data_IF_237764091467
#
_entry.id   IF_237764091467
#
_cell.length_a   1.000
_cell.length_b   1.000
_cell.length_c   1.000
_cell.angle_alpha   90.00
_cell.angle_beta   90.00
_cell.angle_gamma   90.00
#
_symmetry.space_group_name_H-M   'P 1'
#
loop_
_entity.id
_entity.type
_entity.pdbx_description
1 polymer ?
#
# COMPACT_ATOMS: atom_id res chain seq x y z
N UNK A 1 -11.99 13.80 -11.13
CA UNK A 1 -12.81 14.87 -9.88
C UNK A 1 -12.61 15.99 -10.70
N UNK A 2 -13.32 17.60 -10.53
CA UNK A 2 -13.60 18.48 -10.52
C UNK A 2 -12.00 18.83 -10.13
N UNK A 3 -11.10 19.85 -11.19
CA UNK A 3 -10.28 20.66 -11.04
C UNK A 3 -10.00 21.54 -10.62
N UNK A 4 -9.78 21.41 -8.74
CA UNK A 4 -9.83 22.26 -7.79
C UNK A 4 -8.86 23.11 -7.94
N UNK A 5 -9.08 24.27 -9.15
CA UNK A 5 -8.00 25.29 -8.70
C UNK A 5 -7.07 25.75 -8.30
N UNK A 6 -5.81 26.11 -7.83
CA UNK A 6 -5.15 26.11 -6.92
C UNK A 6 -5.54 27.49 -7.03
N UNK A 7 -5.40 28.23 -5.79
CA UNK A 7 -4.96 29.19 -5.14
C UNK A 7 -3.56 29.75 -4.71
N UNK A 8 -3.27 30.84 -4.68
CA UNK A 8 -1.61 31.25 -4.55
C UNK A 8 -1.68 30.53 -2.79
N UNK A 9 -2.52 30.43 -2.13
CA UNK A 9 -1.86 30.02 -0.66
C UNK A 9 -1.43 28.49 -1.01
N UNK A 10 -2.34 27.80 -1.06
CA UNK A 10 -2.46 26.41 -1.77
C UNK A 10 -1.36 25.95 -2.45
N UNK A 11 -0.88 26.90 -3.43
CA UNK A 11 0.35 26.42 -3.98
C UNK A 11 1.76 26.61 -3.74
N UNK A 12 1.48 27.58 -2.67
CA UNK A 12 3.02 28.06 -1.90
C UNK A 12 2.82 26.43 -1.15
N UNK A 13 2.20 26.54 -0.21
CA UNK A 13 2.62 25.10 0.43
C UNK A 13 2.36 23.77 -0.45
N UNK A 14 2.15 23.58 -1.67
CA UNK A 14 2.26 22.43 -2.65
C UNK A 14 3.55 22.60 -2.89
N UNK A 15 4.39 23.74 -3.45
CA UNK A 15 5.70 23.69 -3.59
C UNK A 15 6.33 23.28 -2.03
N UNK A 16 6.13 24.44 -1.20
CA UNK A 16 7.08 23.69 0.02
C UNK A 16 7.14 22.25 0.52
N UNK A 17 5.67 21.96 0.21
CA UNK A 17 5.87 20.30 0.50
C UNK A 17 6.55 19.39 -0.43
N UNK A 18 6.11 20.00 -1.40
CA UNK A 18 7.18 18.97 -2.81
C UNK A 18 8.54 19.04 -2.37
N UNK A 19 9.18 20.52 -2.14
CA UNK A 19 10.55 20.83 -1.40
C UNK A 19 10.95 19.55 -0.44
N UNK A 20 10.29 19.72 0.51
CA UNK A 20 10.51 18.62 1.92
C UNK A 20 10.36 17.43 1.23
N UNK A 21 9.64 17.25 0.92
CA UNK A 21 9.27 15.38 0.52
C UNK A 21 10.34 14.92 -0.44
N UNK A 22 11.31 15.83 -1.60
CA UNK A 22 11.80 15.45 -2.36
C UNK A 22 13.37 15.90 -2.35
N UNK A 23 13.92 15.67 -1.08
CA UNK A 23 15.37 16.09 -0.68
C UNK A 23 16.37 16.29 -1.79
N UNK A 24 16.66 14.74 -2.40
CA UNK A 24 17.08 14.47 -3.27
C UNK A 24 16.81 15.31 -4.82
N UNK A 25 15.77 15.31 -5.02
CA UNK A 25 15.81 16.12 -6.09
C UNK A 25 15.72 17.71 -6.06
N UNK A 26 15.66 18.44 -5.01
CA UNK A 26 16.40 19.25 -4.49
C UNK A 26 17.78 19.78 -4.45
N UNK A 27 18.41 18.72 -4.44
CA UNK A 27 19.80 18.88 -4.71
C UNK A 27 20.10 18.41 -6.56
N UNK A 28 19.61 17.84 -6.96
CA UNK A 28 19.58 17.54 -8.28
C UNK A 28 19.24 18.88 -9.13
N UNK A 29 18.50 19.80 -8.39
CA UNK A 29 18.15 20.55 -8.97
C UNK A 29 18.91 21.76 -9.45
N UNK A 30 20.05 21.69 -8.65
CA UNK A 30 21.36 22.94 -8.72
C UNK A 30 21.83 22.38 -9.93
N UNK A 31 22.01 21.38 -10.50
CA UNK A 31 22.48 20.55 -12.05
C UNK A 31 21.94 21.68 -12.86
N UNK A 32 20.48 22.08 -12.67
CA UNK A 32 19.36 22.26 -13.68
C UNK A 32 19.32 23.72 -13.90
N UNK A 33 20.14 24.53 -12.72
CA UNK A 33 19.89 25.79 -13.01
C UNK A 33 21.21 26.48 -13.56
N UNK A 34 22.03 25.45 -14.34
CA UNK A 34 23.46 25.40 -14.86
C UNK A 34 22.83 26.32 -16.47
N UNK A 35 24.00 27.47 -17.16
CA UNK A 35 23.12 27.79 -18.36
C UNK A 35 22.51 27.22 -19.76
N UNK A 36 23.28 25.82 -19.92
CA UNK A 36 22.76 24.91 -20.65
C UNK A 36 21.96 24.29 -20.86
N UNK A 37 21.98 23.60 -19.29
CA UNK A 37 20.85 22.60 -18.86
C UNK A 37 19.55 23.62 -18.54
N UNK A 38 19.55 24.70 -18.36
CA UNK A 38 18.76 25.92 -18.53
C UNK A 38 17.80 25.98 -19.55
N UNK A 39 18.75 26.33 -20.96
CA UNK A 39 17.75 26.46 -21.73
C UNK A 39 16.50 25.55 -22.23
N UNK A 40 16.84 24.28 -21.85
CA UNK A 40 16.09 23.46 -22.03
C UNK A 40 15.07 23.25 -20.78
N UNK A 41 15.68 23.05 -19.66
CA UNK A 41 14.76 22.76 -18.58
C UNK A 41 13.53 23.95 -18.15
N UNK A 42 14.03 25.04 -18.50
CA UNK A 42 13.38 26.09 -18.13
C UNK A 42 11.49 26.11 -19.22
N UNK A 43 11.68 26.02 -20.50
CA UNK A 43 10.88 26.21 -21.18
C UNK A 43 9.86 24.25 -21.50
N UNK A 44 10.29 23.14 -20.65
CA UNK A 44 9.50 22.40 -20.13
C UNK A 44 8.62 22.79 -18.65
N UNK A 45 9.47 23.18 -17.93
CA UNK A 45 9.04 23.83 -16.79
C UNK A 45 7.14 24.26 -16.99
N UNK A 46 7.72 25.70 -18.03
CA UNK A 46 6.75 26.25 -18.52
C UNK A 46 5.85 25.71 -18.91
N UNK A 47 6.24 24.76 -19.80
CA UNK A 47 4.62 23.69 -20.43
C UNK A 47 4.18 23.44 -18.90
N UNK A 48 4.82 22.73 -18.30
CA UNK A 48 4.12 21.72 -16.91
C UNK A 48 3.04 22.90 -16.08
N UNK A 49 3.23 23.92 -16.66
CA UNK A 49 2.70 25.08 -15.30
C UNK A 49 1.20 25.83 -16.10
N UNK A 50 1.45 25.36 -17.26
CA UNK A 50 0.32 25.64 -18.44
C UNK A 50 -0.40 24.67 -18.13
N UNK A 51 -0.28 23.83 -18.49
CA UNK A 51 -1.51 22.41 -17.77
C UNK A 51 -1.67 22.18 -16.25
N UNK A 52 -0.91 22.28 -15.99
CA UNK A 52 -1.51 22.37 -14.07
C UNK A 52 -2.71 23.01 -13.77
N UNK A 53 -3.53 22.37 -12.97
CA UNK A 53 -4.76 22.69 -12.21
C UNK A 53 -4.39 24.55 -11.49
N UNK A 54 -3.82 25.09 -11.98
CA UNK A 54 -3.63 26.62 -11.19
C UNK A 54 -4.30 27.79 -11.58
N UNK A 55 -4.81 28.53 -10.99
CA UNK A 55 -5.49 29.95 -10.85
C UNK A 55 -4.89 30.94 -12.11
N UNK A 56 -5.97 30.87 -12.79
CA UNK A 56 -5.34 31.46 -14.12
C UNK A 56 -4.57 33.04 -14.14
N UNK A 57 -5.11 33.46 -13.36
CA UNK A 57 -4.08 34.89 -12.90
C UNK A 57 -2.47 34.07 -12.14
N UNK A 58 -2.40 33.13 -11.40
CA UNK A 58 -1.69 32.71 -10.66
C UNK A 58 -0.67 32.09 -12.15
N UNK A 59 -1.03 31.40 -12.88
CA UNK A 59 -0.37 30.47 -13.79
C UNK A 59 0.35 31.75 -14.75
N UNK A 60 -0.42 32.79 -15.79
CA UNK A 60 -0.01 33.35 -16.02
C UNK A 60 1.13 34.19 -15.59
N UNK A 61 0.76 34.85 -14.66
CA UNK A 61 1.98 35.62 -13.59
C UNK A 61 3.38 34.86 -13.52
N UNK A 62 2.87 33.26 -13.31
CA UNK A 62 4.44 32.87 -13.43
C UNK A 62 4.81 32.58 -14.49
N UNK A 63 4.33 32.21 -15.67
CA UNK A 63 4.58 31.54 -16.86
C UNK A 63 5.32 32.97 -17.35
N UNK A 64 4.84 34.26 -17.20
CA UNK A 64 5.70 35.63 -17.61
C UNK A 64 6.88 35.16 -17.07
N UNK A 65 7.31 35.45 -15.25
CA UNK A 65 8.31 35.82 -14.46
C UNK A 65 9.58 34.28 -14.78
N UNK A 66 8.86 33.47 -15.56
CA UNK A 66 9.83 32.49 -15.71
C UNK A 66 10.50 32.42 -16.93
N UNK A 67 10.08 33.42 -17.85
CA UNK A 67 10.28 33.73 -19.35
C UNK A 67 11.48 34.62 -19.55
N UNK A 68 10.90 35.65 -18.28
CA UNK A 68 11.78 37.01 -17.88
C UNK A 68 13.44 36.38 -17.09
N UNK A 69 13.09 35.07 -16.43
CA UNK A 69 14.53 34.42 -15.67
C UNK A 69 15.03 33.93 -17.00
N UNK A 70 14.75 33.28 -18.18
CA UNK A 70 15.87 33.16 -19.03
C UNK A 70 16.48 33.93 -19.81
N UNK A 71 16.55 35.82 -19.31
CA UNK A 71 16.85 36.53 -20.43
C UNK A 71 18.20 36.85 -19.80
N UNK A 72 19.31 37.11 -20.42
CA UNK A 72 20.54 37.67 -20.26
C UNK A 72 20.82 39.06 -19.68
N UNK A 73 19.49 39.59 -19.19
CA UNK A 73 19.05 41.07 -18.64
C UNK A 73 18.60 40.92 -17.51
N UNK A 74 19.44 41.73 -16.16
CA UNK A 74 18.22 41.26 -14.80
C UNK A 74 17.41 41.56 -14.82
N UNK A 75 16.28 41.24 -15.05
CA UNK A 75 15.00 41.75 -14.78
C UNK A 75 14.56 41.49 -13.19
N UNK A 76 14.76 42.58 -12.41
CA UNK A 76 14.03 43.05 -11.04
C UNK A 76 12.93 42.58 -10.85
N UNK A 77 12.02 42.95 -12.11
CA UNK A 77 10.34 42.87 -11.64
C UNK A 77 9.83 41.33 -11.74
N UNK A 78 10.49 40.98 -12.84
CA UNK A 78 10.08 39.32 -12.96
C UNK A 78 10.91 37.93 -11.27
N UNK A 79 11.97 38.82 -11.32
CA UNK A 79 12.26 38.55 -9.48
C UNK A 79 11.80 38.73 -8.63
N UNK A 80 11.05 39.84 -8.39
CA UNK A 80 9.98 40.19 -7.45
C UNK A 80 9.03 39.31 -7.99
N UNK A 81 7.98 39.18 -8.79
CA UNK A 81 7.07 37.90 -9.00
C UNK A 81 7.51 37.02 -8.57
N UNK A 82 8.55 36.01 -8.72
CA UNK A 82 8.85 34.80 -8.42
C UNK A 82 8.92 34.88 -6.97
N UNK A 83 9.39 35.88 -6.17
CA UNK A 83 9.24 35.80 -4.80
C UNK A 83 8.21 35.89 -4.19
N UNK A 84 7.15 36.71 -4.73
CA UNK A 84 6.26 36.73 -4.85
C UNK A 84 4.96 36.12 -4.81
N UNK A 85 5.30 34.90 -5.78
CA UNK A 85 4.32 33.79 -5.78
C UNK A 85 4.18 32.49 -5.16
N UNK A 86 6.00 32.46 -5.25
CA UNK A 86 6.46 31.14 -4.24
C UNK A 86 7.07 30.91 -3.06
N UNK A 87 7.18 32.27 -2.84
CA UNK A 87 7.48 32.74 -1.14
C UNK A 87 9.55 32.90 -0.92
N UNK A 88 9.93 32.45 -2.20
CA UNK A 88 11.89 32.06 -2.15
C UNK A 88 11.96 33.02 -3.06
N UNK A 89 13.35 33.46 -2.23
CA UNK A 89 14.58 33.88 -3.46
C UNK A 89 14.28 33.59 -5.09
N UNK A 90 14.36 34.46 -6.28
CA UNK A 90 14.46 33.65 -7.76
C UNK A 90 15.06 32.49 -8.09
N UNK A 91 16.23 32.40 -7.61
CA UNK A 91 17.23 31.26 -7.87
C UNK A 91 16.47 30.06 -6.81
N UNK A 92 15.88 29.95 -5.69
CA UNK A 92 15.26 29.01 -4.97
C UNK A 92 14.02 28.88 -5.52
N UNK A 93 13.30 29.65 -5.73
CA UNK A 93 12.03 29.66 -6.69
C UNK A 93 12.19 28.98 -7.57
N UNK A 94 13.01 29.56 -8.74
CA UNK A 94 12.85 28.52 -10.30
C UNK A 94 13.44 26.98 -9.59
N UNK A 95 14.24 26.81 -9.01
CA UNK A 95 14.50 24.99 -8.25
C UNK A 95 13.12 24.45 -7.61
N UNK A 96 12.69 25.37 -6.70
CA UNK A 96 11.53 24.74 -5.95
C UNK A 96 10.49 24.26 -7.33
N UNK A 97 10.27 25.46 -7.90
CA UNK A 97 9.62 25.00 -9.23
C UNK A 97 9.55 23.97 -10.19
N UNK A 98 11.17 23.54 -10.22
CA UNK A 98 11.68 22.60 -10.84
C UNK A 98 11.20 21.42 -10.25
N UNK A 99 11.32 21.42 -8.79
CA UNK A 99 11.09 20.21 -8.10
C UNK A 99 10.05 19.66 -8.18
N UNK A 100 9.09 20.76 -7.58
CA UNK A 100 7.27 20.57 -8.39
C UNK A 100 6.74 20.20 -9.02
N UNK A 101 7.11 20.63 -10.48
CA UNK A 101 6.66 20.77 -11.72
C UNK A 101 7.19 19.64 -12.92
N UNK A 102 8.86 19.05 -12.75
CA UNK A 102 9.67 18.85 -13.50
C UNK A 102 10.60 17.17 -12.69
N UNK A 103 10.52 17.35 -11.73
CA UNK A 103 11.29 16.35 -10.73
C UNK A 103 10.76 15.54 -10.13
N UNK A 104 9.87 16.43 -9.01
CA UNK A 104 8.90 15.26 -8.79
C UNK A 104 7.42 14.90 -9.30
N UNK A 105 7.48 15.38 -10.13
CA UNK A 105 6.43 14.59 -11.82
C UNK A 105 7.20 13.41 -12.05
N UNK A 106 8.68 13.17 -12.34
CA UNK A 106 9.30 11.92 -13.03
C UNK A 106 8.83 10.82 -12.44
N UNK A 107 8.03 10.74 -10.88
CA UNK A 107 7.44 10.00 -9.93
C UNK A 107 6.01 9.73 -10.25
N UNK A 108 5.47 10.99 -11.16
CA UNK A 108 4.09 11.23 -11.90
C UNK A 108 4.11 11.06 -13.27
N UNK A 109 4.93 10.88 -13.91
CA UNK A 109 5.14 10.80 -15.52
C UNK A 109 5.02 9.08 -15.65
N UNK A 110 4.52 8.26 -15.13
CA UNK A 110 4.36 7.06 -15.36
C UNK A 110 2.79 7.04 -16.65
N UNK A 111 3.06 8.19 -17.33
CA UNK A 111 1.64 8.34 -18.28
C UNK A 111 1.51 7.39 -19.21
N UNK A 112 1.38 5.86 -18.94
CA UNK A 112 1.07 5.15 -18.89
C UNK A 112 -0.41 5.23 -18.71
N UNK A 113 -1.53 5.08 -19.60
CA UNK A 113 -3.19 4.78 -19.70
C UNK A 113 -3.17 4.00 -18.21
N UNK A 114 -3.10 4.36 -17.31
CA UNK A 114 -3.19 4.06 -16.14
C UNK A 114 -5.28 2.76 -16.51
N UNK A 115 -4.65 1.40 -16.64
CA UNK A 115 -5.85 0.52 -16.49
C UNK A 115 -7.39 1.18 -15.71
N UNK A 116 -8.41 1.16 -16.31
CA UNK A 116 -9.46 1.32 -15.76
C UNK A 116 -10.20 0.43 -14.48
N UNK A 117 -10.49 0.53 -13.47
CA UNK A 117 -11.46 -0.58 -12.57
C UNK A 117 -11.97 -1.87 -13.16
N UNK A 118 -12.73 -1.21 -14.79
CA UNK A 118 -12.96 -2.56 -15.51
C UNK A 118 -12.02 -3.42 -15.94
N UNK A 119 -11.14 -3.04 -16.25
CA UNK A 119 -10.13 -3.47 -17.25
C UNK A 119 -9.05 -4.43 -16.19
N UNK A 120 -9.08 -4.31 -15.03
CA UNK A 120 -8.22 -4.89 -14.19
C UNK A 120 -9.17 -5.99 -13.22
N UNK A 121 -10.57 -5.64 -13.36
CA UNK A 121 -11.48 -6.52 -13.60
C UNK A 121 -11.43 -7.54 -14.35
N UNK A 122 -11.25 -7.05 -15.47
CA UNK A 122 -11.68 -8.33 -16.66
C UNK A 122 -10.33 -9.20 -16.64
N UNK A 123 -8.92 -8.86 -16.58
CA UNK A 123 -7.60 -9.06 -16.14
C UNK A 123 -7.94 -10.38 -15.26
N UNK A 124 -8.21 -10.02 -14.03
CA UNK A 124 -8.61 -10.87 -12.78
C UNK A 124 -9.41 -11.78 -12.85
N UNK A 125 -11.10 -11.87 -13.84
CA UNK A 125 -11.55 -12.73 -14.17
C UNK A 125 -11.30 -13.81 -14.83
N UNK A 126 -9.69 -13.25 -16.13
CA UNK A 126 -9.60 -13.90 -17.45
C UNK A 126 -8.27 -15.06 -16.56
N UNK A 127 -7.44 -14.60 -15.62
CA UNK A 127 -6.63 -15.44 -15.34
C UNK A 127 -6.66 -15.92 -14.03
N UNK A 128 -5.44 -17.34 -13.73
CA UNK A 128 -5.66 -18.14 -12.92
C UNK A 128 -4.69 -17.66 -12.24
N UNK A 129 -3.76 -16.82 -12.23
CA UNK A 129 -2.71 -16.02 -11.14
C UNK A 129 -2.91 -14.69 -11.05
N UNK A 130 -3.28 -14.06 -9.99
CA UNK A 130 -4.41 -12.92 -9.88
C UNK A 130 -2.82 -11.93 -10.00
N UNK A 131 -1.42 -12.49 -9.67
CA UNK A 131 -0.18 -11.72 -9.98
C UNK A 131 -0.02 -11.10 -11.67
N UNK A 132 -0.95 -11.89 -12.06
CA UNK A 132 -0.43 -11.65 -13.63
C UNK A 132 -0.79 -10.16 -14.08
N UNK A 133 -1.48 -9.44 -13.38
CA UNK A 133 -2.03 -8.18 -13.80
C UNK A 133 -0.80 -7.27 -14.26
N UNK A 134 0.60 -7.76 -12.98
CA UNK A 134 1.40 -7.01 -13.57
C UNK A 134 2.24 -7.02 -14.55
N UNK A 135 1.60 -7.94 -15.19
CA UNK A 135 2.17 -7.97 -17.22
C UNK A 135 1.22 -7.00 -17.70
N UNK A 136 0.25 -6.51 -17.37
CA UNK A 136 -1.28 -5.49 -17.96
C UNK A 136 -0.54 -4.23 -18.04
N UNK A 137 0.61 -3.73 -17.02
CA UNK A 137 0.91 -2.41 -16.76
C UNK A 137 2.10 -1.92 -17.87
N UNK A 138 2.53 -0.98 -18.13
CA UNK A 138 3.84 -0.29 -18.45
C UNK A 138 4.98 0.01 -16.98
N UNK A 139 4.25 -0.56 -16.41
CA UNK A 139 5.66 0.08 -14.81
C UNK A 139 4.72 -0.63 -14.22
N UNK A 140 4.80 -2.60 -14.38
CA UNK A 140 4.87 -3.12 -13.19
C UNK A 140 5.77 -3.18 -11.63
N UNK A 141 4.00 -2.90 -10.82
CA UNK A 141 5.03 -2.34 -9.50
C UNK A 141 3.95 -2.91 -8.03
N UNK A 142 5.00 -3.92 -7.49
CA UNK A 142 4.44 -4.75 -6.08
C UNK A 142 4.80 -4.31 -4.84
N UNK A 143 4.05 -3.93 -3.91
CA UNK A 143 3.78 -3.80 -2.53
C UNK A 143 3.52 -4.73 -1.92
N UNK A 144 4.74 -5.79 -0.86
CA UNK A 144 4.41 -6.76 0.22
C UNK A 144 4.26 -5.54 1.66
N UNK A 145 3.07 -6.24 2.34
CA UNK A 145 2.63 -6.00 3.50
C UNK A 145 2.87 -6.96 4.18
N UNK A 146 3.47 -7.04 5.21
CA UNK A 146 3.79 -8.21 6.47
C UNK A 146 5.00 -9.02 5.54
N UNK A 147 5.87 -9.04 4.71
CA UNK A 147 6.76 -10.07 4.01
C UNK A 147 7.37 -11.31 4.60
N UNK A 148 7.86 -10.77 6.30
CA UNK A 148 8.54 -11.66 6.43
C UNK A 148 9.82 -12.29 6.24
N UNK A 149 10.06 -14.07 5.51
CA UNK A 149 11.33 -14.01 5.25
C UNK A 149 11.58 -14.00 3.90
N UNK A 150 11.34 -12.94 3.29
CA UNK A 150 11.31 -12.98 1.83
C UNK A 150 11.25 -14.19 0.78
N UNK A 151 10.68 -15.17 1.14
CA UNK A 151 10.32 -16.30 0.67
C UNK A 151 9.20 -16.01 -0.86
N UNK A 152 8.26 -15.46 -0.68
CA UNK A 152 7.38 -14.59 -1.35
C UNK A 152 7.87 -14.47 -3.04
N UNK A 153 8.55 -12.88 -2.19
CA UNK A 153 9.31 -11.74 -3.36
C UNK A 153 10.45 -12.47 -3.90
N UNK A 154 10.96 -13.70 -3.46
CA UNK A 154 12.24 -14.67 -4.67
C UNK A 154 11.20 -15.04 -5.45
N UNK A 155 9.93 -16.00 -5.31
CA UNK A 155 8.99 -16.66 -6.08
C UNK A 155 8.42 -16.13 -7.13
N UNK A 156 7.97 -14.56 -7.17
CA UNK A 156 7.66 -13.47 -7.33
C UNK A 156 9.19 -13.24 -8.68
N UNK A 157 10.04 -12.94 -7.86
CA UNK A 157 11.23 -12.49 -8.77
C UNK A 157 11.70 -13.44 -9.86
N UNK A 158 11.56 -14.83 -9.49
CA UNK A 158 11.78 -15.93 -10.48
C UNK A 158 10.95 -15.81 -11.87
N UNK A 159 9.26 -15.81 -11.61
CA UNK A 159 8.69 -16.10 -12.01
C UNK A 159 8.35 -14.92 -13.41
N UNK A 160 8.75 -13.74 -12.62
CA UNK A 160 7.94 -12.57 -13.66
C UNK A 160 9.23 -11.94 -14.00
N UNK A 161 10.59 -11.55 -13.17
CA UNK A 161 11.76 -10.76 -14.36
C UNK A 161 12.11 -11.39 -15.43
N UNK A 162 12.32 -12.49 -15.82
CA UNK A 162 12.47 -13.20 -16.78
C UNK A 162 11.47 -12.43 -18.12
N UNK A 163 10.75 -12.72 -18.28
CA UNK A 163 9.27 -12.09 -18.51
C UNK A 163 9.69 -10.08 -18.94
N UNK A 164 9.75 -9.66 -17.78
CA UNK A 164 10.19 -8.04 -17.73
C UNK A 164 11.15 -7.97 -18.26
N UNK A 165 12.55 -8.67 -18.05
CA UNK A 165 13.98 -8.33 -19.32
C UNK A 165 13.78 -8.82 -20.77
N UNK A 166 12.79 -9.45 -21.16
CA UNK A 166 12.35 -9.62 -22.88
C UNK A 166 11.68 -8.62 -22.85
N UNK A 167 10.89 -7.77 -22.22
CA UNK A 167 10.55 -6.55 -22.91
C UNK A 167 11.14 -5.38 -22.37
N UNK A 168 12.04 -5.21 -21.96
CA UNK A 168 13.10 -4.60 -21.53
C UNK A 168 12.35 -3.62 -20.35
N UNK A 169 11.33 -3.60 -19.81
CA UNK A 169 10.74 -3.69 -18.41
C UNK A 169 11.31 -3.59 -17.39
N UNK A 170 11.32 -2.43 -16.15
CA UNK A 170 11.40 -3.09 -14.99
C UNK A 170 10.50 -3.27 -13.68
N UNK A 171 11.08 -3.96 -12.91
CA UNK A 171 9.48 -4.74 -12.50
C UNK A 171 10.45 -4.24 -10.73
N UNK A 172 9.23 -3.29 -10.20
CA UNK A 172 9.68 -2.49 -9.04
C UNK A 172 8.97 -3.39 -7.94
N UNK A 173 9.74 -3.70 -6.90
CA UNK A 173 9.06 -4.67 -5.75
C UNK A 173 10.12 -4.27 -4.26
N UNK A 174 8.62 -3.49 -3.84
CA UNK A 174 8.62 -3.20 -2.38
C UNK A 174 8.51 -4.14 -1.38
N UNK A 175 9.02 -4.32 -0.43
CA UNK A 175 8.47 -5.60 1.28
C UNK A 175 8.54 -4.67 2.24
N UNK A 176 7.97 -4.47 3.45
CA UNK A 176 8.00 -4.24 4.37
C UNK A 176 7.39 -5.28 5.46
N UNK A 177 8.04 -5.07 7.16
CA UNK A 177 7.41 -5.74 7.88
C UNK A 177 7.83 -5.28 9.20
N UNK A 178 6.58 -5.28 10.05
CA UNK A 178 6.95 -4.83 11.33
C UNK A 178 8.04 -5.49 12.41
N UNK A 179 8.47 -6.43 12.33
CA UNK A 179 9.83 -7.07 12.42
C UNK A 179 11.06 -6.66 12.49
N UNK A 180 11.47 -5.84 13.53
CA UNK A 180 12.75 -5.34 13.16
C UNK A 180 13.89 -6.98 13.16
N UNK A 181 14.81 -6.44 11.64
CA UNK A 181 15.79 -7.03 11.02
C UNK A 181 17.27 -7.10 12.51
N UNK A 182 17.04 -8.33 12.80
CA UNK A 182 18.30 -8.75 13.75
C UNK A 182 17.42 -8.96 15.29
N UNK A 183 16.27 -8.48 15.24
CA UNK A 183 15.60 -8.62 16.40
C UNK A 183 15.45 -10.17 16.94
N UNK A 184 15.58 -10.47 18.06
CA UNK A 184 15.38 -12.53 18.88
C UNK A 184 14.20 -13.18 18.77
N UNK A 185 13.24 -12.00 18.68
CA UNK A 185 11.89 -11.93 18.43
C UNK A 185 11.06 -12.34 17.35
N UNK A 186 10.68 -13.02 16.51
CA UNK A 186 10.34 -13.48 15.42
C UNK A 186 10.59 -14.83 14.54
N UNK A 187 11.62 -15.37 14.96
CA UNK A 187 11.91 -16.51 14.79
C UNK A 187 12.12 -17.05 13.30
N UNK A 188 11.38 -17.96 12.81
CA UNK A 188 11.66 -18.08 11.54
C UNK A 188 10.80 -17.25 10.52
N UNK A 189 9.96 -16.12 11.24
CA UNK A 189 9.20 -14.90 10.53
C UNK A 189 10.30 -14.55 10.01
N UNK A 190 11.88 -13.77 10.42
CA UNK A 190 12.39 -13.09 10.30
C UNK A 190 12.86 -13.22 8.77
N UNK A 191 13.38 -11.58 8.15
CA UNK A 191 13.67 -11.56 7.30
C UNK A 191 14.92 -12.46 6.65
N UNK A 192 15.13 -13.51 5.69
CA UNK A 192 16.60 -14.17 5.44
C UNK A 192 17.43 -13.23 4.62
N UNK A 193 18.28 -12.90 4.96
CA UNK A 193 19.00 -12.05 4.48
C UNK A 193 20.38 -12.68 3.23
N UNK A 194 20.23 -13.87 2.85
CA UNK A 194 20.63 -14.77 1.70
C UNK A 194 19.15 -14.36 0.72
N UNK A 195 18.01 -14.63 1.07
CA UNK A 195 17.43 -14.00 -0.27
C UNK A 195 16.90 -12.60 -0.33
N UNK A 196 17.30 -11.58 0.80
CA UNK A 196 17.34 -10.29 0.29
C UNK A 196 18.45 -10.07 -0.69
N UNK A 197 19.53 -10.63 -0.14
CA UNK A 197 21.34 -10.94 -1.08
C UNK A 197 20.65 -11.19 -2.75
N UNK A 198 20.18 -11.84 -2.59
CA UNK A 198 19.50 -12.58 -4.13
C UNK A 198 18.56 -11.60 -4.88
N UNK A 199 17.66 -10.43 -4.16
CA UNK A 199 16.73 -10.01 -4.71
C UNK A 199 17.23 -8.77 -5.01
N UNK A 200 18.65 -8.28 -4.13
CA UNK A 200 19.34 -7.15 -4.93
C UNK A 200 20.71 -7.34 -5.32
N UNK A 201 20.91 -8.45 -6.15
CA UNK A 201 21.89 -9.20 -6.74
C UNK A 201 21.34 -8.25 -8.40
N UNK A 202 20.13 -8.42 -8.83
CA UNK A 202 19.59 -7.48 -9.63
C UNK A 202 19.80 -6.35 -10.37
N UNK A 203 19.76 -5.88 -11.41
CA UNK A 203 20.21 -4.74 -12.01
C UNK A 203 18.85 -4.07 -11.58
N UNK A 204 19.12 -2.32 -11.52
CA UNK A 204 18.03 -1.71 -11.47
C UNK A 204 17.37 -1.52 -12.65
N UNK A 205 17.71 -1.70 -13.67
CA UNK A 205 17.37 -2.18 -15.00
C UNK A 205 15.85 -2.89 -15.22
N UNK A 206 16.47 -4.32 -14.20
CA UNK A 206 15.35 -5.79 -14.28
C UNK A 206 14.42 -5.03 -13.01
N UNK A 207 15.09 -5.04 -11.82
CA UNK A 207 14.55 -5.27 -10.43
C UNK A 207 14.66 -4.05 -9.81
N UNK A 208 13.88 -3.26 -9.22
CA UNK A 208 13.75 -2.17 -8.76
C UNK A 208 13.35 -2.68 -6.94
N UNK A 209 14.25 -3.48 -5.88
CA UNK A 209 13.48 -3.80 -4.85
C UNK A 209 14.49 -2.88 -3.69
N UNK A 210 13.38 -2.69 -2.82
CA UNK A 210 13.37 -2.24 -1.62
C UNK A 210 12.88 -2.77 -0.12
N UNK A 211 13.85 -3.25 0.63
CA UNK A 211 12.73 -4.06 2.02
C UNK A 211 12.96 -2.74 3.23
N UNK A 212 11.76 -2.55 4.26
CA UNK A 212 12.02 -2.16 4.96
C UNK A 212 11.46 -2.61 6.29
N UNK A 213 12.70 -2.95 7.38
CA UNK A 213 11.69 -3.80 8.65
C UNK A 213 11.56 -2.63 9.82
N UNK A 214 11.03 -2.87 10.95
CA UNK A 214 10.68 -2.26 11.56
C UNK A 214 9.35 -1.60 11.36
N UNK A 215 8.49 -1.55 10.58
CA UNK A 215 7.75 -0.60 9.77
C UNK A 215 6.28 -1.40 9.95
N UNK A 216 5.51 -0.41 11.08
CA UNK A 216 3.96 -0.94 10.29
C UNK A 216 3.27 -0.05 9.30
N UNK A 217 2.05 0.31 9.20
CA UNK A 217 1.10 0.50 8.43
C UNK A 217 1.34 1.96 8.15
N UNK A 218 1.38 2.93 9.29
CA UNK A 218 1.34 4.37 9.32
C UNK A 218 2.33 4.71 8.91
N UNK A 219 3.53 3.72 9.73
CA UNK A 219 5.49 4.90 9.89
C UNK A 219 5.51 4.26 8.18
N UNK A 220 5.12 3.32 7.29
CA UNK A 220 5.38 3.04 5.93
C UNK A 220 4.92 3.90 5.29
N UNK A 221 3.39 4.79 5.66
CA UNK A 221 2.96 5.28 5.12
C UNK A 221 3.16 7.03 5.06
N UNK A 222 4.34 6.89 5.81
CA UNK A 222 5.08 8.33 5.99
C UNK A 222 6.94 7.98 5.60
N UNK A 223 7.32 6.82 5.09
CA UNK A 223 8.36 6.20 4.87
C UNK A 223 8.08 7.11 3.28
N UNK A 224 10.18 6.86 3.02
CA UNK A 224 10.41 8.06 1.82
C UNK A 224 11.16 6.79 1.09
N UNK A 225 10.93 7.13 -0.10
CA UNK A 225 11.35 5.98 -2.00
C UNK A 225 10.28 5.01 -1.88
N UNK A 226 8.98 5.07 -1.15
CA UNK A 226 7.92 4.33 -1.71
C UNK A 226 7.19 4.62 -2.90
N UNK A 227 6.81 3.75 -3.58
CA UNK A 227 5.83 4.89 -4.78
C UNK A 227 4.49 4.82 -4.30
N UNK A 228 3.73 6.28 -5.09
CA UNK A 228 2.62 6.92 -4.59
C UNK A 228 1.60 5.59 -4.63
N UNK A 229 1.43 5.01 -5.45
CA UNK A 229 0.46 3.97 -5.86
C UNK A 229 1.35 3.15 -6.47
N UNK A 230 0.92 1.74 -6.26
CA UNK A 230 1.79 0.31 -6.77
C UNK A 230 0.64 -0.77 -8.30
N UNK A 231 0.80 -1.40 -9.12
CA UNK A 231 0.09 -1.70 -9.76
C UNK A 231 -0.51 -2.83 -8.54
N UNK A 232 0.12 -3.71 -7.50
CA UNK A 232 -0.29 -4.34 -7.00
C UNK A 232 0.30 -4.58 -5.46
N UNK A 233 -1.21 -4.43 -4.46
CA UNK A 233 -0.63 -4.36 -3.27
C UNK A 233 -0.95 -6.12 -2.44
N UNK A 234 0.27 -6.33 -2.00
CA UNK A 234 -0.45 -7.57 -1.53
C UNK A 234 0.21 -7.98 0.16
N UNK A 235 -0.85 -8.61 0.90
CA UNK A 235 -0.48 -9.12 2.59
C UNK A 235 -0.66 -10.51 2.73
N UNK A 236 0.39 -11.25 2.69
CA UNK A 236 0.11 -12.74 2.98
C UNK A 236 0.24 -13.10 4.32
N UNK A 237 -0.81 -14.00 4.99
CA UNK A 237 -1.31 -14.19 6.44
C UNK A 237 -1.13 -13.18 6.98
N UNK A 238 -2.06 -12.24 7.07
CA UNK A 238 -2.33 -11.29 7.64
C UNK A 238 -2.42 -11.35 9.30
N UNK A 239 -1.32 -10.88 10.16
CA UNK A 239 -0.82 -10.85 11.44
C UNK A 239 -2.52 -10.86 12.30
N UNK A 240 -2.45 -12.31 13.15
CA UNK A 240 -3.64 -12.79 14.12
C UNK A 240 -2.65 -12.29 15.51
N UNK A 241 -3.43 -11.40 16.47
CA UNK A 241 -4.81 -10.73 16.67
C UNK A 241 -4.30 -9.20 15.76
N UNK A 242 -3.65 -8.66 15.09
CA UNK A 242 -3.70 -7.55 14.69
C UNK A 242 -4.88 -7.16 14.07
N UNK A 243 -5.38 -8.16 12.90
CA UNK A 243 -6.28 -8.00 12.10
C UNK A 243 -7.82 -8.55 12.30
N UNK A 244 -7.61 -9.31 12.97
CA UNK A 244 -9.00 -9.91 13.47
C UNK A 244 -9.88 -9.97 14.15
N UNK A 245 -9.88 -8.34 14.68
CA UNK A 245 -10.87 -7.72 15.42
C UNK A 245 -10.95 -6.15 14.89
N UNK A 246 -12.27 -5.70 14.40
CA UNK A 246 -12.39 -4.59 14.23
C UNK A 246 -12.73 -3.97 15.31
N UNK A 247 -12.08 -2.41 15.98
CA UNK A 247 -12.22 -1.27 16.53
C UNK A 247 -13.66 -0.75 16.19
N UNK A 248 -14.11 -0.53 15.42
CA UNK A 248 -15.42 0.56 14.84
C UNK A 248 -16.56 -0.39 15.37
N UNK A 249 -16.64 -2.05 15.93
CA UNK A 249 -17.59 -2.36 15.83
C UNK A 249 -17.65 -3.67 17.25
N UNK A 250 -16.27 -3.77 17.80
CA UNK A 250 -15.72 -4.38 19.15
C UNK A 250 -15.16 -3.68 20.05
N UNK A 251 -15.57 -2.93 21.09
CA UNK A 251 -15.19 -2.55 22.49
C UNK A 251 -14.13 -3.23 23.26
N UNK A 252 -13.03 -2.31 23.19
CA UNK A 252 -12.00 -2.55 23.87
C UNK A 252 -11.97 -3.86 24.30
N UNK A 253 -12.90 -3.93 25.97
CA UNK A 253 -12.82 -4.56 27.02
C UNK A 253 -13.41 -6.09 26.50
N UNK A 254 -13.78 -5.84 25.17
CA UNK A 254 -14.43 -7.14 24.66
C UNK A 254 -13.60 -8.45 24.00
N UNK A 255 -12.61 -7.35 23.23
CA UNK A 255 -11.36 -7.74 22.27
C UNK A 255 -10.65 -8.36 23.55
N UNK A 256 -10.23 -7.67 24.31
CA UNK A 256 -9.12 -7.84 25.34
C UNK A 256 -9.66 -8.96 26.30
N UNK A 257 -10.52 -9.29 26.68
CA UNK A 257 -11.47 -10.32 27.81
C UNK A 257 -11.54 -11.36 26.74
N UNK A 258 -11.64 -11.65 25.36
CA UNK A 258 -11.37 -12.81 24.46
C UNK A 258 -10.20 -13.07 24.28
N UNK A 259 -9.13 -11.94 24.32
CA UNK A 259 -7.33 -12.46 23.92
C UNK A 259 -7.11 -12.71 25.31
N UNK A 260 -7.64 -12.52 26.15
CA UNK A 260 -7.41 -13.34 27.79
C UNK A 260 -7.68 -14.84 27.67
N UNK A 261 -8.94 -14.75 27.43
CA UNK A 261 -9.73 -16.24 27.32
C UNK A 261 -8.87 -17.17 26.32
N UNK A 262 -9.16 -16.52 24.77
CA UNK A 262 -8.07 -17.51 24.17
C UNK A 262 -6.43 -17.98 23.87
N UNK A 263 -5.98 -16.40 24.08
CA UNK A 263 -4.93 -17.04 24.16
C UNK A 263 -3.89 -16.87 25.29
N UNK A 264 -4.59 -16.07 26.23
CA UNK A 264 -3.93 -16.44 27.66
C UNK A 264 -3.43 -15.26 28.52
N UNK A 265 -3.22 -15.13 29.84
CA UNK A 265 -2.71 -14.06 30.12
C UNK A 265 -1.69 -13.50 29.38
N UNK A 266 -1.53 -12.41 29.40
CA UNK A 266 -0.38 -11.57 28.64
C UNK A 266 0.07 -10.06 29.72
N UNK A 267 1.34 -9.72 29.48
CA UNK A 267 1.86 -8.63 29.77
C UNK A 267 3.07 -7.84 29.04
N UNK A 268 3.21 -7.10 28.94
CA UNK A 268 4.33 -6.37 28.16
C UNK A 268 6.09 -6.90 28.96
N UNK A 269 6.96 -6.82 28.75
CA UNK A 269 8.46 -7.68 29.47
C UNK A 269 9.04 -7.40 28.85
N UNK A 270 10.63 -7.74 28.87
CA UNK A 270 12.00 -7.79 28.28
C UNK A 270 12.71 -9.09 28.30
N UNK A 271 12.50 -9.56 27.13
CA UNK A 271 14.24 -10.25 26.15
C UNK A 271 15.22 -10.36 26.77
N UNK A 272 16.34 -10.27 26.74
CA UNK A 272 17.54 -9.57 26.91
C UNK A 272 17.91 -8.76 26.43
N UNK A 273 17.00 -7.20 26.78
CA UNK A 273 16.71 -6.13 26.54
C UNK A 273 16.03 -5.72 25.50
N UNK A 274 15.18 -6.09 24.80
CA UNK A 274 14.25 -6.27 23.88
C UNK A 274 12.96 -6.11 24.14
N UNK A 275 11.67 -5.22 23.81
CA UNK A 275 10.64 -5.05 24.57
C UNK A 275 9.98 -6.44 24.33
N UNK A 276 9.50 -6.98 24.65
CA UNK A 276 8.42 -8.11 24.25
C UNK A 276 7.01 -8.66 24.81
N UNK A 277 6.22 -9.31 24.27
CA UNK A 277 4.95 -9.53 24.74
C UNK A 277 5.12 -10.96 25.53
N UNK A 278 5.00 -11.24 26.61
CA UNK A 278 5.14 -12.47 27.22
C UNK A 278 3.26 -12.55 27.42
N UNK A 279 2.93 -13.87 26.64
CA UNK A 279 1.96 -14.80 27.07
C UNK A 279 2.11 -15.96 27.89
N UNK A 280 1.86 -16.15 29.09
CA UNK A 280 1.19 -17.54 29.81
C UNK A 280 -0.04 -18.22 29.34
N UNK A 281 0.56 -18.31 28.63
CA UNK A 281 -0.18 -20.18 28.32
C UNK A 281 0.30 -22.13 28.40
N UNK A 282 -0.67 -22.55 29.29
CA UNK A 282 -0.78 -23.82 29.10
C UNK A 282 0.58 -24.11 30.33
N UNK A 283 0.72 -23.11 31.33
CA UNK A 283 1.86 -23.29 32.07
C UNK A 283 3.23 -22.78 31.24
N UNK A 284 3.73 -22.52 30.36
CA UNK A 284 5.00 -21.61 29.44
C UNK A 284 4.47 -20.35 29.75
N UNK A 285 5.56 -19.44 29.47
CA UNK A 285 5.60 -18.27 28.64
C UNK A 285 6.38 -18.58 27.40
N UNK A 286 5.33 -17.61 26.70
CA UNK A 286 5.97 -17.50 25.21
C UNK A 286 6.41 -15.92 24.90
N UNK A 287 7.09 -15.83 24.06
CA UNK A 287 7.69 -14.34 24.24
C UNK A 287 7.25 -14.06 22.22
N UNK A 288 6.40 -13.18 22.16
CA UNK A 288 6.20 -12.13 20.97
C UNK A 288 7.02 -11.05 20.66
N UNK A 289 6.78 -10.28 19.42
CA UNK A 289 7.09 -8.98 19.43
C UNK A 289 5.95 -8.19 20.07
N UNK A 290 6.26 -6.90 21.08
CA UNK A 290 5.59 -6.24 22.14
C UNK A 290 4.42 -5.80 21.62
N UNK A 291 4.16 -5.68 20.16
CA UNK A 291 2.99 -5.11 18.92
C UNK A 291 2.17 -5.91 18.18
N UNK A 292 2.48 -7.42 19.04
CA UNK A 292 1.65 -8.94 18.19
C UNK A 292 0.49 -8.71 18.73
N UNK A 293 -0.39 -8.06 19.88
CA UNK A 293 -1.69 -7.80 20.31
C UNK A 293 -1.77 -5.83 19.83
N UNK A 294 -1.67 -5.43 19.29
CA UNK A 294 -1.83 -4.50 18.78
C UNK A 294 -2.68 -4.33 17.88
N UNK A 295 -4.44 -4.03 18.03
CA UNK A 295 -5.16 -4.20 17.24
C UNK A 295 -5.69 -2.54 16.25
N UNK A 296 -5.57 -3.41 15.28
CA UNK A 296 -5.96 -2.14 14.36
C UNK A 296 -7.33 -2.44 13.44
N UNK A 297 -7.62 -3.38 13.28
CA UNK A 297 -8.55 -4.64 12.42
C UNK A 297 -8.44 -4.37 11.05
N UNK A 298 -9.44 -5.34 10.53
CA UNK A 298 -9.57 -4.93 8.86
C UNK A 298 -9.42 -4.07 7.86
N UNK A 299 -9.97 -3.04 8.72
CA UNK A 299 -10.66 -1.78 7.76
C UNK A 299 -9.19 -0.91 7.72
N UNK A 300 -8.26 -1.23 8.60
CA UNK A 300 -7.33 -0.13 8.59
C UNK A 300 -6.15 -0.65 7.45
N UNK A 301 -6.12 -2.65 7.49
CA UNK A 301 -5.63 -3.02 5.96
C UNK A 301 -6.25 -2.80 4.94
N UNK A 302 -7.23 -3.21 4.60
CA UNK A 302 -8.09 -2.37 3.55
C UNK A 302 -7.69 -1.22 3.27
N UNK A 303 -7.91 -0.43 4.15
CA UNK A 303 -7.33 0.96 3.38
C UNK A 303 -6.11 1.67 3.03
N UNK A 304 -5.18 0.59 3.51
CA UNK A 304 -3.69 0.96 3.34
C UNK A 304 -3.79 0.21 1.90
N UNK A 305 -4.44 -0.74 1.75
CA UNK A 305 -3.97 -1.33 0.22
C UNK A 305 -4.58 -1.22 -0.38
N UNK A 306 -5.80 -0.04 -0.83
CA UNK A 306 -6.61 0.20 -1.63
C UNK A 306 -5.96 1.83 -1.67
N UNK A 307 -5.46 2.87 -0.89
CA UNK A 307 -4.57 3.92 -0.79
C UNK A 307 -3.61 4.03 -1.68
N UNK A 308 -2.98 2.12 -1.98
CA UNK A 308 -1.60 2.20 -2.23
C UNK A 308 -1.64 0.94 -3.95
N UNK A 309 -2.83 0.51 -4.06
CA UNK A 309 -2.69 -0.02 -5.56
C UNK A 309 -3.85 -0.17 -5.82
N UNK A 310 -3.62 -0.41 -7.42
CA UNK A 310 -5.09 -0.55 -8.16
C UNK A 310 -5.78 -2.03 -7.77
N UNK A 311 -4.69 -2.98 -7.28
CA UNK A 311 -5.04 -4.52 -7.25
C UNK A 311 -4.64 -4.76 -6.15
N UNK A 312 -5.70 -5.00 -4.94
CA UNK A 312 -5.09 -5.64 -3.40
C UNK A 312 -5.63 -6.93 -3.58
N UNK A 313 -4.46 -7.77 -2.72
CA UNK A 313 -4.02 -9.58 -2.70
C UNK A 313 -4.27 -9.67 -1.68
N UNK A 314 -4.64 -10.22 -0.64
CA UNK A 314 -4.75 -10.99 0.84
C UNK A 314 -4.77 -12.42 0.36
N UNK A 315 -4.17 -13.02 0.87
CA UNK A 315 -3.68 -14.59 0.78
C UNK A 315 -3.41 -15.48 2.47
N UNK A 316 -3.59 -16.63 1.79
CA UNK A 316 -3.55 -17.10 3.35
C UNK A 316 -3.84 -16.77 4.56
N UNK A 317 -5.07 -16.44 4.35
CA UNK A 317 -5.95 -15.34 5.34
C UNK A 317 -6.49 -16.87 6.26
N UNK A 318 -6.49 -16.62 7.42
CA UNK A 318 -6.90 -17.84 8.55
C UNK A 318 -8.32 -17.31 8.87
N UNK A 319 -9.23 -18.58 9.31
CA UNK A 319 -10.60 -17.89 9.39
C UNK A 319 -11.52 -16.56 9.95
N UNK A 320 -10.58 -16.36 11.64
CA UNK A 320 -10.45 -14.77 12.03
C UNK A 320 -10.77 -13.80 11.46
N UNK A 321 -9.46 -13.67 10.78
CA UNK A 321 -9.43 -12.63 10.02
C UNK A 321 -10.24 -12.31 8.67
N UNK A 322 -10.62 -13.36 7.95
CA UNK A 322 -10.92 -13.58 6.28
C UNK A 322 -12.63 -13.41 6.98
N UNK A 323 -12.93 -13.63 8.24
CA UNK A 323 -14.88 -13.27 8.66
C UNK A 323 -15.09 -11.86 8.89
N UNK A 324 -13.97 -11.75 9.57
CA UNK A 324 -13.89 -10.04 9.94
C UNK A 324 -13.92 -9.13 8.60
N UNK A 325 -12.90 -9.57 7.83
CA UNK A 325 -12.65 -8.68 5.96
C UNK A 325 -13.89 -8.67 5.68
N UNK A 326 -15.17 -10.23 5.12
CA UNK A 326 -15.79 -9.81 4.67
C UNK A 326 -17.32 -8.84 5.54
N UNK A 327 -16.98 -8.95 6.56
CA UNK A 327 -17.92 -8.27 7.51
C UNK A 327 -17.86 -6.80 6.72
N UNK A 328 -16.62 -6.46 7.01
CA UNK A 328 -16.42 -4.99 6.07
C UNK A 328 -16.63 -4.96 4.73
N UNK A 329 -17.03 -5.15 3.72
CA UNK A 329 -17.22 -5.89 2.12
C UNK A 329 -18.97 -6.18 1.75
N UNK A 330 -19.31 -6.25 2.98
CA UNK A 330 -20.43 -6.82 2.72
C UNK A 330 -21.65 -5.75 2.84
N UNK A 331 -22.95 -5.35 2.41
CA UNK A 331 -23.87 -4.53 2.48
C UNK A 331 -24.73 -4.11 3.70
N UNK A 332 -25.34 -5.03 3.90
CA UNK A 332 -26.40 -5.65 4.76
C UNK A 332 -25.30 -5.50 6.60
N UNK A 333 -26.01 -4.83 7.19
CA UNK A 333 -25.60 -4.36 8.75
C UNK A 333 -25.63 -5.66 9.51
N UNK A 334 -26.61 -6.65 9.45
CA UNK A 334 -26.52 -7.94 10.33
C UNK A 334 -25.21 -9.26 9.93
N UNK A 335 -24.57 -8.50 8.76
CA UNK A 335 -23.19 -8.84 9.15
C UNK A 335 -22.26 -8.49 9.82
N UNK A 336 -22.26 -7.64 10.44
CA UNK A 336 -21.79 -6.74 11.21
C UNK A 336 -21.96 -6.56 12.87
N UNK A 337 -22.66 -7.10 13.13
CA UNK A 337 -23.20 -6.80 14.77
C UNK A 337 -22.16 -6.62 15.52
N UNK A 338 -22.50 -5.53 16.42
CA UNK A 338 -21.76 -5.03 17.75
C UNK A 338 -21.12 -5.89 18.93
N UNK A 339 -20.23 -5.77 19.17
CA UNK A 339 -20.06 -6.17 20.35
C UNK A 339 -19.53 -8.03 20.38
N UNK A 340 -19.95 -8.47 19.20
CA UNK A 340 -19.93 -9.73 18.84
C UNK A 340 -18.79 -10.68 18.01
N UNK A 341 -17.91 -11.14 18.91
CA UNK A 341 -16.83 -12.21 18.31
C UNK A 341 -17.38 -12.86 17.59
N UNK A 342 -16.98 -13.40 16.32
CA UNK A 342 -16.98 -14.05 15.43
C UNK A 342 -17.03 -15.54 15.71
N UNK A 343 -17.47 -16.51 16.29
CA UNK A 343 -16.92 -17.75 16.24
C UNK A 343 -17.35 -18.55 15.45
N UNK A 344 -17.13 -20.11 15.39
CA UNK A 344 -17.32 -21.26 14.56
C UNK A 344 -19.00 -21.31 14.65
N UNK A 345 -19.21 -21.02 15.72
CA UNK A 345 -20.70 -21.59 15.81
C UNK A 345 -22.06 -20.62 15.36
N UNK A 346 -21.44 -18.91 15.19
CA UNK A 346 -22.12 -17.94 14.91
C UNK A 346 -21.89 -17.62 13.54
N UNK A 347 -21.07 -17.84 12.92
CA UNK A 347 -20.74 -17.62 11.52
C UNK A 347 -21.85 -18.05 10.68
N UNK A 348 -22.43 -19.09 10.80
CA UNK A 348 -23.68 -20.05 9.92
C UNK A 348 -25.14 -18.91 10.41
N UNK A 349 -25.37 -18.70 11.52
CA UNK A 349 -26.34 -17.54 11.80
C UNK A 349 -26.04 -15.96 11.58
N UNK A 350 -24.35 -15.95 11.66
CA UNK A 350 -24.93 -14.39 10.77
C UNK A 350 -24.66 -14.05 9.44
N UNK A 351 -23.55 -15.14 8.88
CA UNK A 351 -23.83 -15.39 6.80
C UNK A 351 -24.79 -15.74 6.23
N UNK A 352 -25.26 -16.73 7.22
CA UNK A 352 -26.55 -17.67 6.36
C UNK A 352 -25.59 -18.40 5.26
N UNK A 353 -26.57 -18.16 4.13
CA UNK A 353 -26.13 -18.91 2.67
C UNK A 353 -24.85 -18.33 2.22
N UNK A 354 -24.13 -17.44 2.68
CA UNK A 354 -22.71 -16.22 2.58
C UNK A 354 -21.43 -17.41 3.12
N UNK A 355 -22.15 -18.13 4.61
CA UNK A 355 -21.21 -18.93 4.71
C UNK A 355 -21.26 -20.37 4.27
N UNK A 356 -22.27 -21.04 4.07
CA UNK A 356 -22.42 -22.02 3.32
C UNK A 356 -22.08 -22.19 2.03
N UNK A 357 -21.98 -21.33 0.89
CA UNK A 357 -21.89 -21.42 -0.04
C UNK A 357 -20.16 -20.95 -0.32
N UNK A 358 -19.11 -20.32 0.77
CA UNK A 358 -17.77 -20.55 1.28
C UNK A 358 -17.28 -21.62 1.47
N UNK A 359 -18.37 -22.23 2.64
CA UNK A 359 -17.73 -22.88 3.65
C UNK A 359 -17.27 -24.48 2.30
N UNK A 360 -18.43 -24.55 2.30
CA UNK A 360 -18.44 -25.48 0.66
C UNK A 360 -17.37 -25.50 -0.40
N UNK A 361 -16.47 -24.57 -0.26
CA UNK A 361 -15.76 -24.30 -1.59
C UNK A 361 -14.45 -25.45 -1.45
N UNK A 362 -14.16 -25.99 -2.95
CA UNK A 362 -12.94 -27.12 -2.51
C UNK A 362 -11.78 -26.10 -2.53
N UNK A 363 -10.30 -26.52 -2.36
CA UNK A 363 -9.28 -25.72 -2.63
C UNK A 363 -9.20 -25.33 -4.41
N UNK A 364 -8.62 -24.32 -4.28
CA UNK A 364 -8.59 -23.58 -5.86
C UNK A 364 -9.82 -23.31 -6.64
N UNK A 365 -10.91 -23.62 -5.45
CA UNK A 365 -12.29 -22.68 -5.94
C UNK A 365 -12.42 -21.26 -5.49
N UNK A 366 -13.15 -20.65 -7.10
CA UNK A 366 -13.06 -19.13 -6.72
C UNK A 366 -14.35 -18.71 -6.91
N UNK A 367 -14.89 -17.91 -6.28
CA UNK A 367 -16.28 -16.98 -6.06
C UNK A 367 -15.87 -15.72 -6.19
N UNK A 368 -16.89 -14.85 -6.80
CA UNK A 368 -17.43 -13.56 -7.19
C UNK A 368 -18.08 -13.08 -6.00
N UNK A 369 -17.79 -12.29 -4.95
CA UNK A 369 -18.58 -11.68 -3.63
C UNK A 369 -20.04 -11.38 -4.29
N UNK A 370 -20.01 -10.47 -4.87
CA UNK A 370 -21.17 -9.85 -5.31
C UNK A 370 -22.14 -10.79 -5.40
N UNK A 371 -22.11 -11.82 -6.12
CA UNK A 371 -22.99 -13.35 -6.89
C UNK A 371 -23.24 -13.54 -5.43
N UNK A 372 -23.07 -13.76 -4.28
CA UNK A 372 -23.30 -13.91 -2.93
C UNK A 372 -24.12 -13.19 -2.16
N UNK A 373 -24.15 -12.11 -2.16
CA UNK A 373 -24.69 -10.85 -1.59
C UNK A 373 -24.15 -9.25 -1.83
N UNK A 374 -25.41 -8.42 -1.58
CA UNK A 374 -24.82 -7.24 -1.72
C UNK A 374 -23.59 -6.44 -1.09
N UNK A 375 -22.42 -5.96 -2.39
CA UNK A 375 -21.17 -5.30 -1.68
C UNK A 375 -21.91 -3.68 -1.02
N UNK A 376 -21.12 -3.04 -0.43
CA UNK A 376 -21.26 -1.72 0.19
C UNK A 376 -20.42 -0.85 -1.15
N UNK A 377 -21.90 0.13 -0.81
CA UNK A 377 -21.18 1.21 -1.87
C UNK A 377 -20.22 2.35 -1.40
N UNK A 378 -20.21 2.43 -0.43
CA UNK A 378 -19.06 2.89 0.42
C UNK A 378 -18.95 2.27 2.06
N UNK A 379 -17.24 1.96 2.03
CA UNK A 379 -16.45 1.52 3.56
C UNK A 379 -16.27 2.29 3.99
N UNK A 380 -16.10 2.55 5.32
CA UNK A 380 -16.37 3.53 5.93
C UNK A 380 -15.05 3.53 6.66
N UNK A 381 -13.89 3.96 5.75
CA UNK A 381 -12.63 4.42 6.14
C UNK A 381 -12.35 5.34 7.05
N UNK A 382 -12.29 4.77 8.43
CA UNK A 382 -12.41 6.12 9.36
C UNK A 382 -10.90 7.08 9.34
N UNK A 383 -11.16 8.34 9.53
CA UNK A 383 -10.33 9.10 9.73
C UNK A 383 -9.60 9.99 8.25
N UNK A 384 -9.98 9.85 7.53
CA UNK A 384 -9.99 10.96 6.10
C UNK A 384 -10.29 12.07 6.24
N UNK A 385 -9.21 12.80 7.10
CA UNK A 385 -8.88 14.53 6.94
C UNK A 385 -9.38 14.78 5.78
N UNK A 386 -9.82 15.97 5.63
CA UNK A 386 -10.45 16.69 4.36
C UNK A 386 -9.06 16.57 3.29
N UNK A 387 -8.08 16.16 3.80
CA UNK A 387 -6.88 16.41 2.47
C UNK A 387 -6.42 14.95 1.74
N UNK A 388 -6.48 14.15 2.99
CA UNK A 388 -6.84 12.55 2.56
C UNK A 388 -7.31 12.02 0.88
N UNK A 389 -6.68 12.55 -0.41
CA UNK A 389 -7.22 11.88 -1.03
C UNK A 389 -8.36 11.08 -1.06
N UNK A 390 -9.56 10.59 -1.71
CA UNK A 390 -10.75 10.25 -1.39
C UNK A 390 -9.82 8.65 -1.73
N UNK A 391 -10.25 7.89 -0.73
CA UNK A 391 -10.10 6.08 -1.57
C UNK A 391 -11.15 6.06 -2.02
N UNK A 392 -11.38 5.03 -3.35
CA UNK A 392 -12.56 4.94 -4.07
C UNK A 392 -13.39 3.94 -2.68
N UNK A 393 -14.41 4.45 -2.14
CA UNK A 393 -15.43 3.96 -0.86
C UNK A 393 -15.93 2.57 -1.57
N UNK A 394 -15.56 2.63 -2.78
CA UNK A 394 -16.21 0.75 -2.95
C UNK A 394 -15.12 -0.31 -4.20
N UNK A 395 -15.51 -1.26 -3.86
CA UNK A 395 -15.20 -2.28 -4.48
C UNK A 395 -15.41 -2.12 -5.90
N UNK A 396 -15.19 -2.51 -6.72
CA UNK A 396 -15.82 -2.93 -8.26
C UNK A 396 -16.01 -4.57 -8.42
N UNK A 397 -15.07 -5.26 -7.67
CA UNK A 397 -14.45 -6.17 -8.06
C UNK A 397 -14.39 -7.52 -6.57
N UNK A 398 -14.43 -8.12 -5.79
CA UNK A 398 -14.42 -8.60 -4.64
C UNK A 398 -13.99 -10.63 -5.43
N UNK A 399 -13.04 -11.05 -5.29
CA UNK A 399 -12.95 -12.15 -5.48
C UNK A 399 -12.35 -13.34 -3.96
N UNK A 400 -12.92 -13.97 -4.09
CA UNK A 400 -12.43 -14.52 -2.99
C UNK A 400 -12.52 -16.33 -3.50
N UNK A 401 -11.40 -16.89 -2.98
CA UNK A 401 -10.25 -18.10 -3.51
C UNK A 401 -10.40 -18.93 -2.48
N UNK A 402 -10.25 -20.51 -2.38
CA UNK A 402 -10.03 -21.31 -1.23
C UNK A 402 -8.66 -21.56 -1.33
N UNK A 403 -7.45 -21.52 -0.14
CA UNK A 403 -6.05 -22.51 -0.53
C UNK A 403 -5.33 -21.19 0.24
N UNK A 404 -4.29 -22.40 1.00
CA UNK A 404 -2.98 -21.62 1.18
C UNK A 404 -2.02 -21.51 0.08
N UNK A 405 -2.09 -22.26 -0.84
CA UNK A 405 -1.17 -22.28 -2.00
C UNK A 405 -1.87 -22.52 -3.10
N UNK A 406 -1.42 -21.41 -4.28
CA UNK A 406 -2.80 -22.36 -5.44
C UNK A 406 -1.27 -22.75 -6.55
N UNK A 407 -1.71 -23.35 -7.45
CA UNK A 407 -0.64 -23.82 -8.75
C UNK A 407 -0.38 -23.04 -9.72
N UNK A 408 1.14 -23.00 -9.72
CA UNK A 408 1.61 -21.86 -10.62
C UNK A 408 1.27 -19.91 -9.83
N UNK A 409 1.39 -19.91 -8.43
CA UNK A 409 1.11 -18.40 -7.80
C UNK A 409 1.80 -18.11 -6.92
N UNK A 410 2.94 -17.59 -7.13
CA UNK A 410 3.67 -17.07 -6.15
C UNK A 410 3.58 -17.37 -4.34
N UNK A 411 4.26 -17.66 -3.73
CA UNK A 411 3.11 -17.78 -2.21
C UNK A 411 4.75 -18.13 -1.31
N UNK A 412 3.98 -17.21 -0.16
CA UNK A 412 4.99 -17.08 1.09
C UNK A 412 5.50 -18.04 2.07
N UNK A 413 6.06 -18.16 2.95
CA UNK A 413 6.57 -19.23 3.83
C UNK A 413 5.25 -19.21 4.53
N UNK A 414 4.93 -18.81 4.83
CA UNK A 414 3.69 -18.86 5.86
C UNK A 414 2.48 -19.67 5.47
N UNK A 415 2.04 -19.48 4.30
CA UNK A 415 1.23 -20.14 3.13
C UNK A 415 1.37 -21.72 3.47
N UNK A 416 3.03 -22.09 2.58
CA UNK A 416 3.28 -23.62 2.87
C UNK A 416 3.50 -24.23 3.76
N UNK A 417 3.26 -23.19 5.50
CA UNK A 417 3.11 -24.04 6.63
C UNK A 417 2.13 -24.56 7.03
N UNK A 418 0.91 -23.64 6.22
CA UNK A 418 -1.01 -24.02 6.62
C UNK A 418 -0.97 -25.52 6.40
N UNK A 419 -0.15 -26.32 5.41
CA UNK A 419 -0.46 -27.75 5.15
C UNK A 419 0.09 -28.61 6.50
N UNK A 420 0.79 -27.97 7.24
CA UNK A 420 1.21 -28.87 8.29
C UNK A 420 0.31 -28.31 9.81
N UNK A 421 -0.40 -27.07 9.86
CA UNK A 421 -1.03 -26.67 11.10
C UNK A 421 -2.23 -27.48 11.18
N UNK A 422 -2.56 -28.80 11.95
CA UNK A 422 -3.49 -29.69 11.96
C UNK A 422 -5.18 -28.85 12.90
N UNK A 423 -4.90 -27.59 13.30
CA UNK A 423 -5.97 -27.04 13.97
C UNK A 423 -6.61 -26.44 13.30
N UNK A 424 -6.08 -26.32 12.06
CA UNK A 424 -6.04 -24.74 11.42
C UNK A 424 -6.76 -24.78 10.33
N UNK A 425 -8.13 -24.32 9.78
CA UNK A 425 -9.01 -24.35 8.85
C UNK A 425 -7.79 -23.91 7.52
N UNK A 426 -8.57 -24.96 6.50
CA UNK A 426 -8.04 -24.03 5.46
C UNK A 426 -7.98 -22.88 4.98
N UNK A 427 -7.04 -21.82 4.80
CA UNK A 427 -6.87 -20.74 4.50
C UNK A 427 -7.53 -20.28 3.48
N UNK A 428 -7.77 -18.79 3.31
CA UNK A 428 -8.67 -17.67 2.06
C UNK A 428 -7.78 -17.10 1.13
N UNK A 429 -8.23 -16.34 0.18
CA UNK A 429 -8.00 -15.40 -0.72
C UNK A 429 -9.02 -14.49 -0.54
N UNK A 430 -8.51 -13.50 -0.74
CA UNK A 430 -8.94 -12.28 -1.08
C UNK A 430 -8.85 -11.36 -1.58
N UNK A 431 -9.27 -11.48 -3.18
CA UNK A 431 -8.56 -10.22 -4.15
C UNK A 431 -9.36 -9.09 -4.51
N UNK A 432 -8.99 -7.78 -4.43
CA UNK A 432 -9.73 -6.89 -4.81
C UNK A 432 -9.13 -5.59 -5.80
N UNK A 433 -10.48 -5.16 -6.40
CA UNK A 433 -10.04 -3.89 -7.35
C UNK A 433 -10.84 -3.33 -7.35
N UNK A 434 -10.50 -2.13 -7.05
CA UNK A 434 -11.10 -0.84 -6.38
C UNK A 434 -12.03 0.32 -7.88
N UNK A 435 -12.73 1.26 -7.85
CA UNK A 435 -12.86 1.24 -8.73
C UNK A 435 -12.15 2.35 -9.05
#
# INVERSE_FOLDING_TARGET
>A
MGDQVLGLAAFRDRIKASRESFPHHWETSRKLMVPETLQTTLPALIQHIQVASLDPILRERLIDALQQFSQPVVNKEGNQVLRELTGYPPSKAVRALMVWGLLADVGRKENSEELSGAQWEEIIRNTSNPYDVLRHTATPSLLDVGAGDLSFEQELVDHYVPYFRMQRTSLTLHAFDRLMPGSRVGGVYHKNLDRERYLQSFSPEELRFKFWGGMGLETFSKGKGRLHRYTVSTCHAPANPTFAYEPSRLAPEIIHGHLQSSRGNYRRGRHEGEPVLEVSHRGRIITFPDWKFDILGPLRLLKFMTQRSCVSILSAIDGEVFWELLSQLLADDRFRPNNKIFTKTMLPEIFGTVYEQLSSMAVGERKELSRLADLRDSIPFQGAKKEETQVPGRFRYVEIRRGAVLDGVPSGFTARQFSQMKEESTPWWVILVTD
#
